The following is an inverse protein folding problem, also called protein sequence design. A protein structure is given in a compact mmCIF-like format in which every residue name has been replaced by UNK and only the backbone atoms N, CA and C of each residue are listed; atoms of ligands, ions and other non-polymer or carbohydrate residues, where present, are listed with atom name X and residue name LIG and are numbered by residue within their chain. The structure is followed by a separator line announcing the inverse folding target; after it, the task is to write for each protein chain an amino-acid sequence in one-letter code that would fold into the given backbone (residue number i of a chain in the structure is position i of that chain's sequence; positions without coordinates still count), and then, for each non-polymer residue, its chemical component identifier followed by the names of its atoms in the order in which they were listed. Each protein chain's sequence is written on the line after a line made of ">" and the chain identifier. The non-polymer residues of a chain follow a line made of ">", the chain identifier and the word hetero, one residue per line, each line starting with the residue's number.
data_IF_243912353879
#
_entry.id   IF_243912353879
#
_cell.length_a   1.000
_cell.length_b   1.000
_cell.length_c   1.000
_cell.angle_alpha   90.00
_cell.angle_beta   90.00
_cell.angle_gamma   90.00
#
_symmetry.space_group_name_H-M   'P 1'
#
loop_
_entity.id
_entity.type
_entity.pdbx_description
1 polymer ?
#
# COMPACT_ATOMS: atom_id res chain seq x y z
N UNK A 1 25.47 -11.24 18.11
CA UNK A 1 24.48 -9.95 17.01
C UNK A 1 24.10 -8.90 17.94
N UNK A 2 24.49 -7.28 17.64
CA UNK A 2 24.48 -6.24 18.35
C UNK A 2 22.93 -5.95 18.31
N UNK A 3 22.55 -5.39 19.43
CA UNK A 3 20.90 -5.00 19.91
C UNK A 3 19.72 -5.90 19.96
N UNK A 4 18.55 -5.46 19.37
CA UNK A 4 17.34 -6.51 20.15
C UNK A 4 18.17 -7.83 19.19
N UNK A 5 17.42 -8.61 20.05
CA UNK A 5 17.61 -10.47 20.11
C UNK A 5 16.17 -11.52 20.19
N UNK A 6 16.01 -12.32 19.55
CA UNK A 6 15.04 -13.13 20.17
C UNK A 6 15.82 -14.66 20.98
N UNK A 7 17.36 -14.46 20.43
CA UNK A 7 18.43 -15.54 21.51
C UNK A 7 17.95 -16.96 21.19
N UNK A 8 18.32 -16.73 19.49
CA UNK A 8 18.34 -17.74 18.74
C UNK A 8 19.76 -18.52 18.90
N UNK A 9 19.57 -19.84 19.11
CA UNK A 9 20.67 -20.71 19.31
C UNK A 9 21.32 -20.98 18.28
N UNK A 10 22.95 -21.71 18.45
CA UNK A 10 23.18 -22.19 16.73
C UNK A 10 22.57 -23.85 17.25
N UNK A 11 22.19 -24.28 15.69
CA UNK A 11 21.63 -25.59 15.51
C UNK A 11 19.93 -25.33 15.69
N UNK A 12 19.79 -24.49 16.30
CA UNK A 12 17.94 -24.40 17.10
C UNK A 12 17.34 -24.55 15.61
N UNK A 13 16.29 -25.22 15.72
CA UNK A 13 15.17 -25.07 14.37
C UNK A 13 14.22 -24.36 14.73
N UNK A 14 13.66 -24.12 13.62
CA UNK A 14 12.17 -23.12 14.42
C UNK A 14 11.65 -22.75 12.74
N UNK A 15 10.35 -23.09 12.94
CA UNK A 15 9.85 -22.52 11.72
C UNK A 15 9.79 -21.02 11.16
N UNK A 16 9.43 -20.62 9.99
CA UNK A 16 10.08 -19.49 9.34
C UNK A 16 9.17 -18.37 10.00
N UNK A 17 7.72 -18.81 9.96
CA UNK A 17 6.27 -18.16 11.23
C UNK A 17 7.05 -17.94 12.65
N UNK A 18 7.76 -18.61 13.27
CA UNK A 18 8.37 -18.20 14.81
C UNK A 18 9.36 -17.22 14.30
N UNK A 19 10.03 -17.63 13.24
CA UNK A 19 11.48 -16.60 13.21
C UNK A 19 10.80 -15.03 12.41
N UNK A 20 10.01 -15.31 12.10
CA UNK A 20 9.09 -13.54 11.59
C UNK A 20 8.29 -13.32 12.88
N UNK A 21 8.12 -13.83 14.07
CA UNK A 21 7.03 -13.34 14.66
C UNK A 21 8.30 -12.67 16.20
N UNK A 22 9.66 -13.43 15.71
CA UNK A 22 10.86 -12.63 16.64
C UNK A 22 11.46 -11.59 15.73
N UNK A 23 10.93 -11.68 14.38
CA UNK A 23 12.06 -10.46 13.79
C UNK A 23 10.57 -9.11 14.17
N UNK A 24 9.69 -9.66 13.96
CA UNK A 24 8.65 -8.29 14.21
C UNK A 24 8.20 -7.86 15.23
N UNK A 25 8.17 -8.35 16.57
CA UNK A 25 7.75 -8.21 17.38
C UNK A 25 8.82 -7.63 18.60
N UNK A 26 10.14 -8.81 18.84
CA UNK A 26 10.71 -8.66 19.15
C UNK A 26 11.99 -7.29 18.58
N UNK A 27 11.92 -7.50 17.66
CA UNK A 27 12.70 -6.75 16.21
C UNK A 27 14.55 -7.71 16.46
N UNK A 28 14.26 -8.76 16.55
CA UNK A 28 15.40 -9.52 16.69
C UNK A 28 16.45 -9.54 15.90
N UNK A 29 17.50 -8.88 15.52
CA UNK A 29 18.47 -8.68 14.96
C UNK A 29 19.24 -10.04 14.32
N UNK A 30 19.04 -11.34 14.96
CA UNK A 30 19.34 -12.66 15.17
C UNK A 30 18.52 -13.19 13.93
N UNK A 31 16.99 -12.53 14.31
CA UNK A 31 15.86 -13.40 13.68
C UNK A 31 15.93 -12.81 12.08
N UNK A 32 16.28 -11.75 11.55
CA UNK A 32 16.79 -11.08 10.57
C UNK A 32 17.67 -11.67 10.00
N UNK A 33 19.18 -11.67 10.56
CA UNK A 33 20.07 -12.98 10.23
C UNK A 33 19.90 -14.11 9.55
N UNK A 34 18.96 -14.88 10.67
CA UNK A 34 18.69 -16.38 10.62
C UNK A 34 17.89 -16.10 8.76
N UNK A 35 16.71 -15.19 8.58
CA UNK A 35 15.46 -15.13 7.50
C UNK A 35 16.89 -14.63 6.42
N UNK A 36 17.76 -13.91 6.32
CA UNK A 36 19.09 -13.41 5.68
C UNK A 36 19.55 -15.03 5.01
N UNK A 37 19.70 -15.82 5.96
CA UNK A 37 20.74 -16.61 6.08
C UNK A 37 19.87 -17.91 4.58
N UNK A 38 18.52 -17.73 5.07
CA UNK A 38 17.76 -18.96 4.45
C UNK A 38 17.43 -18.25 2.81
N UNK A 39 17.32 -17.25 3.12
CA UNK A 39 17.19 -16.35 1.67
C UNK A 39 18.77 -16.43 0.69
N UNK A 40 19.59 -17.11 1.16
CA UNK A 40 21.05 -17.64 0.26
C UNK A 40 21.69 -16.28 0.61
N UNK A 41 21.61 -15.84 1.97
CA UNK A 41 22.92 -15.26 3.04
C UNK A 41 22.30 -13.38 2.79
N UNK A 42 23.22 -12.77 4.01
CA UNK A 42 22.57 -11.40 3.78
C UNK A 42 22.60 -10.98 2.83
N UNK A 43 23.96 -10.85 1.58
CA UNK A 43 24.02 -10.20 1.02
C UNK A 43 23.62 -10.38 -0.96
N UNK A 44 22.28 -11.57 -0.85
CA UNK A 44 21.32 -11.74 -1.47
C UNK A 44 19.52 -11.26 -1.17
N UNK A 45 19.91 -11.46 0.40
CA UNK A 45 18.72 -10.86 0.72
C UNK A 45 18.18 -9.23 0.85
N UNK A 46 19.51 -8.66 0.69
CA UNK A 46 19.90 -7.03 0.53
C UNK A 46 19.62 -6.91 -0.55
N UNK A 47 20.21 -7.52 -1.90
CA UNK A 47 19.55 -7.06 -2.98
C UNK A 47 18.11 -7.42 -3.42
N UNK A 48 17.45 -8.30 -2.82
CA UNK A 48 16.38 -8.64 -3.07
C UNK A 48 15.60 -7.34 -2.09
N UNK A 49 15.84 -7.21 -0.77
CA UNK A 49 15.17 -6.07 -0.12
C UNK A 49 15.16 -4.68 -1.38
N UNK A 50 16.43 -4.06 -1.78
CA UNK A 50 16.42 -3.42 -2.89
C UNK A 50 16.13 -3.43 -4.51
N UNK A 51 15.82 -4.75 -4.78
CA UNK A 51 15.16 -4.96 -5.90
C UNK A 51 13.12 -4.70 -5.76
N UNK A 52 13.15 -5.20 -4.32
CA UNK A 52 11.46 -4.78 -4.03
C UNK A 52 11.16 -3.36 -4.02
N UNK A 53 12.31 -2.65 -2.98
CA UNK A 53 12.37 -1.24 -3.45
C UNK A 53 12.40 -0.50 -4.68
N UNK A 54 12.95 -0.66 -5.57
CA UNK A 54 12.59 -0.48 -6.82
C UNK A 54 11.07 -0.80 -7.82
N UNK A 55 10.74 -2.30 -7.48
CA UNK A 55 9.84 -2.40 -7.80
C UNK A 55 8.56 -1.37 -7.32
N UNK A 56 8.48 -0.98 -6.04
CA UNK A 56 7.58 -0.01 -5.46
C UNK A 56 8.07 1.15 -5.97
N UNK A 57 8.52 1.66 -6.95
CA UNK A 57 9.11 2.85 -7.33
C UNK A 57 9.67 3.42 -6.30
N UNK A 58 10.51 3.06 -5.21
CA UNK A 58 10.94 3.92 -4.28
C UNK A 58 12.67 4.77 -4.56
N UNK A 59 12.04 5.33 -5.01
CA UNK A 59 13.82 6.21 -5.30
C UNK A 59 14.67 7.08 -4.49
N UNK A 60 14.29 6.96 -3.20
CA UNK A 60 14.85 7.27 -1.81
C UNK A 60 15.31 6.70 -0.58
N UNK A 61 15.18 5.59 -1.55
CA UNK A 61 15.68 3.78 -0.31
C UNK A 61 16.39 3.43 -0.86
N UNK A 62 17.20 2.80 0.59
CA UNK A 62 18.16 1.94 0.48
C UNK A 62 18.48 1.52 1.55
N UNK A 63 18.73 -0.44 1.29
CA UNK A 63 19.26 -1.17 2.34
C UNK A 63 20.58 -1.69 2.20
N UNK A 64 21.31 -1.74 3.12
CA UNK A 64 22.35 -2.49 3.32
C UNK A 64 22.40 -3.62 4.02
N UNK A 65 21.62 -3.65 5.44
CA UNK A 65 21.37 -4.77 5.91
C UNK A 65 20.01 -5.47 6.13
N UNK A 66 19.81 -6.11 6.78
CA UNK A 66 18.32 -6.48 6.82
C UNK A 66 17.69 -6.19 8.00
N UNK A 67 18.59 -5.90 9.20
CA UNK A 67 18.36 -5.64 10.63
C UNK A 67 18.16 -4.19 11.13
N UNK A 68 18.13 -3.02 9.82
CA UNK A 68 18.36 -1.62 10.18
C UNK A 68 19.07 -0.91 11.05
N UNK A 69 20.31 -1.51 10.95
CA UNK A 69 21.32 -0.96 11.62
C UNK A 69 22.03 -0.23 11.04
N UNK A 70 22.79 1.03 11.72
CA UNK A 70 23.27 1.85 10.87
C UNK A 70 24.08 1.59 9.65
N UNK A 71 24.31 2.09 8.68
CA UNK A 71 25.46 2.35 7.73
C UNK A 71 24.93 3.02 6.89
N UNK A 72 26.26 3.58 5.91
CA UNK A 72 26.29 5.17 5.76
C UNK A 72 25.54 5.22 4.43
N UNK A 73 25.18 4.00 3.75
CA UNK A 73 23.79 4.39 2.51
C UNK A 73 22.37 3.09 2.91
N UNK A 74 22.15 2.94 4.03
CA UNK A 74 21.25 2.48 4.74
C UNK A 74 19.96 4.01 4.53
N UNK A 75 19.51 4.14 4.09
CA UNK A 75 18.11 5.35 4.37
C UNK A 75 17.17 5.11 3.68
N UNK A 76 16.50 5.92 4.08
CA UNK A 76 15.22 6.03 3.06
C UNK A 76 14.05 7.36 3.84
N UNK A 77 12.96 7.31 3.84
CA UNK A 77 11.92 8.82 3.95
C UNK A 77 10.35 8.22 4.81
N UNK A 78 9.87 8.70 5.50
CA UNK A 78 8.78 8.85 5.98
C UNK A 78 7.90 8.03 4.77
N UNK A 79 7.66 8.96 3.27
CA UNK A 79 6.85 8.90 2.31
C UNK A 79 6.83 7.59 2.02
N UNK A 80 8.10 6.62 1.81
CA UNK A 80 8.61 5.88 0.59
C UNK A 80 8.38 4.58 2.04
N UNK A 81 8.76 4.81 4.08
CA UNK A 81 8.21 3.76 4.24
C UNK A 81 7.13 3.13 4.76
N UNK A 82 5.82 4.44 4.47
CA UNK A 82 4.67 4.24 4.11
C UNK A 82 3.93 3.37 2.73
N UNK A 83 4.81 3.42 1.38
CA UNK A 83 4.21 3.23 0.54
C UNK A 83 4.92 1.46 0.70
N UNK A 84 5.81 1.21 1.53
CA UNK A 84 6.31 -0.10 1.82
C UNK A 84 5.12 -0.76 2.77
N UNK A 85 4.83 -0.30 4.04
CA UNK A 85 3.86 -0.39 4.67
C UNK A 85 2.43 -0.89 3.87
N UNK A 86 2.29 0.42 2.93
CA UNK A 86 0.82 -0.40 2.47
C UNK A 86 0.66 -1.38 1.68
N UNK A 87 1.87 -2.09 1.13
CA UNK A 87 2.43 -3.23 0.13
C UNK A 87 2.38 -4.43 1.08
N UNK A 88 3.59 -4.13 2.43
CA UNK A 88 3.77 -5.45 3.51
C UNK A 88 2.05 -5.69 4.08
N UNK A 89 0.72 -4.78 4.62
CA UNK A 89 -0.18 -4.70 4.90
C UNK A 89 -1.33 -5.47 3.93
N UNK A 90 -1.07 -5.54 2.91
CA UNK A 90 -2.04 -6.68 1.92
C UNK A 90 -1.27 -8.30 2.05
N UNK A 91 0.00 -8.45 2.26
CA UNK A 91 -0.20 -9.72 2.92
C UNK A 91 -0.66 -10.00 4.14
N UNK A 92 -1.56 -10.91 4.23
CA UNK A 92 -2.45 -11.37 5.76
C UNK A 92 -1.64 -11.89 6.65
N UNK A 93 -0.65 -12.65 6.60
CA UNK A 93 0.56 -13.44 7.39
C UNK A 93 1.22 -12.03 8.01
N UNK A 94 1.67 -11.01 7.29
CA UNK A 94 2.21 -9.89 8.03
C UNK A 94 1.54 -9.32 8.87
N UNK A 95 0.37 -8.81 8.38
CA UNK A 95 -0.84 -8.27 9.26
C UNK A 95 -0.84 -8.87 10.60
N UNK A 96 -1.37 -10.30 10.30
CA UNK A 96 -1.74 -10.94 11.33
C UNK A 96 -0.39 -10.78 12.59
N UNK A 97 1.03 -11.02 12.17
CA UNK A 97 1.79 -10.86 12.61
C UNK A 97 1.84 -9.43 13.90
N UNK A 98 1.84 -8.59 12.76
CA UNK A 98 2.76 -7.05 13.75
C UNK A 98 1.43 -6.58 13.99
N UNK A 99 0.10 -7.32 14.43
CA UNK A 99 -0.87 -6.56 14.86
C UNK A 99 -0.88 -7.72 16.52
N UNK A 100 -0.35 -8.45 15.94
CA UNK A 100 -0.43 -9.60 17.64
C UNK A 100 0.73 -8.47 18.73
N UNK A 101 -0.23 -8.56 19.71
CA UNK A 101 0.65 -8.18 21.64
C UNK A 101 1.37 -8.87 22.30
N UNK A 102 0.91 -9.92 21.99
CA UNK A 102 2.44 -11.11 22.63
C UNK A 102 2.10 -12.77 22.27
N UNK A 103 2.98 -13.71 21.91
CA UNK A 103 2.36 -14.72 21.62
C UNK A 103 3.71 -15.33 22.16
N UNK A 104 3.50 -16.93 22.08
CA UNK A 104 4.49 -17.56 22.46
C UNK A 104 5.23 -18.74 21.16
N UNK A 105 6.14 -18.45 21.08
CA UNK A 105 6.79 -18.79 19.28
C UNK A 105 8.05 -19.75 19.76
N UNK A 106 8.60 -20.97 19.39
CA UNK A 106 9.28 -21.20 19.91
C UNK A 106 10.23 -21.64 21.42
N UNK A 107 9.28 -21.68 21.77
CA UNK A 107 9.70 -21.78 23.50
C UNK A 107 9.32 -20.68 24.22
N UNK A 108 9.49 -19.12 23.69
CA UNK A 108 9.55 -18.08 23.90
C UNK A 108 8.56 -16.79 24.26
N UNK A 109 8.24 -16.72 25.02
CA UNK A 109 7.32 -15.15 25.17
C UNK A 109 7.65 -14.13 24.18
N UNK A 110 6.72 -13.82 23.04
CA UNK A 110 7.73 -12.50 22.30
C UNK A 110 6.73 -11.14 22.78
N UNK A 111 6.88 -10.69 23.20
CA UNK A 111 5.63 -9.25 23.54
C UNK A 111 6.65 -8.39 22.25
N UNK A 112 5.41 -7.45 21.81
CA UNK A 112 5.47 -6.79 20.42
C UNK A 112 5.90 -5.49 20.93
N UNK A 113 6.89 -4.89 20.47
CA UNK A 113 7.37 -3.46 21.47
C UNK A 113 6.61 -2.13 20.67
N UNK A 114 5.50 -2.68 19.83
CA UNK A 114 4.62 -1.44 19.40
C UNK A 114 3.46 -0.99 20.52
N UNK A 115 3.57 -0.09 21.20
CA UNK A 115 2.33 0.16 22.14
C UNK A 115 1.65 0.50 21.78
N UNK A 116 1.30 1.10 20.49
CA UNK A 116 -0.19 1.81 20.22
C UNK A 116 -1.08 0.93 19.94
N UNK A 117 -0.54 -0.88 19.45
CA UNK A 117 -1.44 -1.76 19.74
C UNK A 117 -2.03 -1.57 21.33
N UNK A 118 -1.52 -1.19 22.52
CA UNK A 118 -2.46 -1.10 23.41
C UNK A 118 -3.22 -0.05 23.97
N UNK A 119 -2.22 1.54 23.30
CA UNK A 119 -2.97 2.80 23.84
C UNK A 119 -3.83 3.32 22.42
N UNK A 120 -4.36 2.23 21.31
CA UNK A 120 -4.76 2.87 20.19
C UNK A 120 -6.08 1.84 19.66
N UNK A 121 -7.43 2.32 20.19
CA UNK A 121 -7.82 1.23 19.60
C UNK A 121 -7.75 0.25 18.39
N UNK A 122 -7.75 1.29 17.78
CA UNK A 122 -7.88 0.61 15.71
C UNK A 122 -6.74 0.50 15.45
N UNK A 123 -5.51 0.43 16.65
CA UNK A 123 -4.07 0.48 15.53
C UNK A 123 -3.92 -1.43 15.33
N UNK A 124 -3.73 -1.67 14.34
CA UNK A 124 -3.31 -2.85 13.76
C UNK A 124 -1.73 -3.16 13.53
N UNK A 125 -0.91 -2.54 13.89
CA UNK A 125 0.64 -2.69 13.52
C UNK A 125 1.14 -1.09 13.56
N UNK A 126 3.12 -1.31 13.50
CA UNK A 126 3.66 -1.83 12.28
C UNK A 126 4.56 -2.57 13.23
N UNK A 127 5.73 -1.39 13.17
CA UNK A 127 6.97 -1.17 13.45
C UNK A 127 7.59 0.10 14.44
N UNK A 128 8.48 -0.11 15.21
CA UNK A 128 9.10 0.34 15.96
C UNK A 128 10.41 0.13 15.31
N UNK A 129 11.31 1.00 15.79
CA UNK A 129 12.88 1.47 15.20
C UNK A 129 13.26 2.60 16.27
N UNK A 130 15.33 1.96 16.64
CA UNK A 130 15.71 2.93 17.30
C UNK A 130 17.21 2.60 17.11
N UNK A 131 17.96 3.38 16.75
CA UNK A 131 19.52 3.29 17.49
C UNK A 131 19.88 4.91 17.31
N UNK A 132 20.78 5.15 18.32
CA UNK A 132 21.59 6.39 18.50
C UNK A 132 21.67 7.22 17.20
N UNK A 133 21.61 6.69 16.04
CA UNK A 133 22.51 7.55 14.97
C UNK A 133 20.74 8.01 14.21
N UNK A 134 19.47 7.11 14.30
CA UNK A 134 18.46 7.68 13.95
C UNK A 134 17.44 8.03 14.90
N UNK A 135 17.48 7.65 15.86
CA UNK A 135 17.10 8.38 16.80
C UNK A 135 15.41 7.11 16.55
N UNK A 136 14.34 7.69 17.83
CA UNK A 136 13.00 7.16 17.42
C UNK A 136 12.15 7.08 16.28
N UNK A 137 12.23 5.83 15.74
CA UNK A 137 11.46 6.04 14.40
C UNK A 137 10.02 5.08 14.81
N UNK A 138 9.20 5.47 14.23
CA UNK A 138 7.91 4.61 14.18
C UNK A 138 6.64 4.61 13.15
N UNK A 139 6.62 2.97 12.89
CA UNK A 139 5.64 3.00 11.74
C UNK A 139 4.23 2.64 12.22
N UNK A 140 3.56 3.17 12.46
CA UNK A 140 2.07 2.59 12.91
C UNK A 140 0.94 2.27 11.72
N UNK A 141 -0.31 1.76 12.29
CA UNK A 141 -0.96 1.48 11.32
C UNK A 141 -2.87 1.14 11.79
N UNK A 142 -3.57 1.96 11.52
CA UNK A 142 -5.11 1.67 12.43
C UNK A 142 -5.86 1.47 11.01
N UNK A 143 -6.99 0.61 11.56
CA UNK A 143 -8.00 0.47 10.63
C UNK A 143 -9.42 0.69 11.53
N UNK A 144 -10.17 1.75 10.40
CA UNK A 144 -12.05 1.84 11.17
C UNK A 144 -12.54 2.06 9.80
N UNK A 145 -13.68 1.26 9.74
CA UNK A 145 -14.28 1.29 8.73
C UNK A 145 -13.95 0.54 7.76
N UNK A 146 -12.67 0.07 7.77
CA UNK A 146 -12.45 -0.52 6.27
C UNK A 146 -11.28 0.16 5.60
N UNK A 147 -10.77 1.53 6.26
CA UNK A 147 -10.16 2.43 6.01
C UNK A 147 -9.04 2.45 7.26
N UNK A 148 -7.56 1.76 6.33
CA UNK A 148 -6.82 2.02 7.07
C UNK A 148 -6.09 2.94 6.39
N UNK A 149 -5.43 3.82 7.87
CA UNK A 149 -4.44 4.68 7.80
C UNK A 149 -2.69 4.44 8.73
N UNK A 150 -1.83 4.96 7.64
CA UNK A 150 -0.60 4.82 7.84
C UNK A 150 -0.19 6.04 8.33
N UNK A 151 0.66 5.66 9.59
CA UNK A 151 1.40 7.31 10.06
C UNK A 151 2.85 6.73 9.94
N UNK A 152 4.14 7.72 9.72
CA UNK A 152 5.24 7.45 9.90
C UNK A 152 5.71 8.40 10.86
N UNK A 153 6.79 8.42 11.52
CA UNK A 153 7.94 9.55 12.34
C UNK A 153 9.25 8.67 12.09
N UNK A 154 9.83 9.81 12.01
CA UNK A 154 11.42 9.38 12.15
C UNK A 154 11.74 10.19 12.81
N UNK A 155 13.24 9.72 13.58
CA UNK A 155 13.57 10.89 14.86
C UNK A 155 12.60 12.18 15.55
N UNK A 156 11.92 11.11 16.37
CA UNK A 156 10.72 11.64 16.77
C UNK A 156 10.68 11.17 18.51
N UNK A 157 11.26 12.26 19.54
CA UNK A 157 10.81 11.75 20.55
C UNK A 157 9.59 11.44 21.20
N UNK A 158 8.01 12.17 20.95
CA UNK A 158 7.22 11.40 21.26
C UNK A 158 6.39 11.14 20.78
N UNK A 159 6.74 9.80 19.93
CA UNK A 159 6.56 9.13 18.52
C UNK A 159 4.79 8.70 18.88
N UNK A 160 4.80 8.09 20.35
CA UNK A 160 3.20 7.32 20.35
C UNK A 160 2.07 8.42 20.58
N UNK A 161 2.43 9.75 20.85
CA UNK A 161 1.61 10.72 21.44
C UNK A 161 1.02 11.50 19.80
N UNK A 162 2.38 11.63 18.64
CA UNK A 162 2.17 12.36 17.24
C UNK A 162 1.45 11.00 16.45
N UNK A 163 1.70 9.62 17.19
CA UNK A 163 1.24 8.97 16.33
C UNK A 163 -0.60 9.05 16.49
N UNK A 164 -0.67 8.94 18.01
CA UNK A 164 -2.44 8.78 17.90
C UNK A 164 -2.74 10.15 17.20
N UNK A 165 -2.24 11.27 17.58
CA UNK A 165 -2.83 12.80 17.51
C UNK A 165 -2.71 12.97 15.38
N UNK A 166 -1.65 12.22 14.74
CA UNK A 166 -2.01 12.00 13.16
C UNK A 166 -3.10 10.98 12.74
N UNK A 167 -3.18 10.00 14.14
CA UNK A 167 -4.37 8.63 12.99
C UNK A 167 -5.50 9.66 13.32
N UNK A 168 -5.64 10.15 14.33
CA UNK A 168 -7.00 11.03 14.79
C UNK A 168 -7.89 12.01 13.65
N UNK A 169 -6.47 12.60 13.55
CA UNK A 169 -6.31 13.77 12.60
C UNK A 169 -6.97 13.42 11.32
N UNK A 170 -6.11 12.22 10.76
CA UNK A 170 -6.72 11.53 9.42
C UNK A 170 -7.92 10.78 9.37
N UNK A 171 -8.58 10.44 10.61
CA UNK A 171 -9.51 9.86 10.63
C UNK A 171 -10.95 10.94 10.54
N UNK A 172 -10.55 12.08 10.94
CA UNK A 172 -11.59 12.67 11.30
C UNK A 172 -11.85 13.82 10.60
N UNK A 173 -10.85 13.94 9.61
CA UNK A 173 -10.15 15.53 8.54
C UNK A 173 -11.04 14.86 7.07
N UNK A 174 -10.77 13.31 6.48
CA UNK A 174 -11.09 12.93 5.58
C UNK A 174 -12.38 12.06 5.39
N UNK A 175 -13.12 12.47 4.26
CA UNK A 175 -14.51 11.98 4.48
C UNK A 175 -14.26 11.01 3.52
N UNK A 176 -15.02 10.18 3.06
CA UNK A 176 -15.78 8.83 1.80
C UNK A 176 -16.28 9.98 0.74
N UNK A 177 -16.01 9.71 -0.23
CA UNK A 177 -16.98 9.96 -1.30
C UNK A 177 -16.58 9.27 -2.80
N UNK A 178 -17.89 9.33 -2.97
CA UNK A 178 -18.31 8.51 -4.43
C UNK A 178 -17.89 9.42 -5.63
N UNK A 179 -16.66 9.11 -6.10
CA UNK A 179 -16.65 10.19 -7.25
C UNK A 179 -17.31 9.22 -8.79
N UNK A 180 -17.95 7.88 -8.36
CA UNK A 180 -18.85 7.65 -9.84
C UNK A 180 -19.47 6.01 -9.27
N UNK A 181 -20.58 5.44 -9.89
CA UNK A 181 -21.35 4.39 -9.36
C UNK A 181 -20.68 3.79 -10.95
N UNK A 182 -20.92 2.56 -10.20
CA UNK A 182 -20.97 1.64 -11.40
C UNK A 182 -22.05 1.24 -12.64
N UNK A 183 -21.91 1.79 -13.92
CA UNK A 183 -22.79 1.84 -15.30
C UNK A 183 -22.71 3.54 -15.17
N UNK A 184 -22.27 4.20 -14.62
CA UNK A 184 -22.69 5.80 -15.06
C UNK A 184 -21.77 5.92 -16.36
N UNK A 185 -22.34 6.76 -16.82
CA UNK A 185 -21.66 7.18 -18.35
C UNK A 185 -20.64 8.32 -18.07
N UNK A 186 -19.37 8.08 -18.09
CA UNK A 186 -18.36 9.02 -17.62
C UNK A 186 -17.94 9.59 -19.09
N UNK A 187 -18.01 9.05 -20.14
CA UNK A 187 -17.35 9.73 -21.61
C UNK A 187 -18.21 8.77 -22.48
N UNK A 188 -18.04 9.45 -24.00
CA UNK A 188 -18.42 9.06 -24.97
C UNK A 188 -17.23 8.84 -25.95
N UNK A 189 -17.16 7.58 -26.83
CA UNK A 189 -16.32 8.34 -28.40
C UNK A 189 -16.98 8.24 -29.49
N UNK A 190 -15.99 8.08 -30.20
CA UNK A 190 -16.62 8.73 -31.73
C UNK A 190 -17.08 7.57 -32.40
N UNK A 191 -17.46 6.80 -33.27
CA UNK A 191 -17.89 5.42 -33.85
C UNK A 191 -17.80 6.04 -35.40
N UNK A 192 -17.11 5.28 -35.93
CA UNK A 192 -16.89 5.21 -37.44
C UNK A 192 -17.76 3.87 -38.25
N UNK A 193 -18.25 3.89 -39.24
CA UNK A 193 -19.27 2.86 -39.78
C UNK A 193 -19.84 2.26 -39.21
N UNK A 194 -20.56 2.72 -38.32
CA UNK A 194 -21.60 2.11 -37.45
C UNK A 194 -23.31 3.23 -37.38
N UNK A 195 -23.99 2.30 -37.59
CA UNK A 195 -26.11 2.75 -37.04
C UNK A 195 -25.56 4.13 -36.25
N UNK A 196 -24.81 4.41 -35.15
CA UNK A 196 -24.57 5.64 -34.49
C UNK A 196 -23.15 6.18 -34.58
N UNK A 197 -22.93 7.12 -34.32
CA UNK A 197 -21.62 7.91 -34.78
C UNK A 197 -20.69 8.04 -33.40
N UNK A 198 -21.51 7.62 -32.36
CA UNK A 198 -21.14 7.90 -30.77
C UNK A 198 -21.57 6.56 -30.03
N UNK A 199 -20.10 6.12 -28.95
CA UNK A 199 -20.78 5.09 -28.29
C UNK A 199 -20.27 5.97 -26.89
N UNK A 200 -21.63 4.99 -25.64
CA UNK A 200 -21.55 5.82 -24.45
C UNK A 200 -19.95 4.92 -23.50
N UNK A 201 -19.27 5.54 -22.66
CA UNK A 201 -17.94 4.95 -22.15
C UNK A 201 -18.82 5.00 -20.74
N UNK A 202 -18.68 3.72 -20.56
CA UNK A 202 -19.37 3.34 -18.72
C UNK A 202 -18.49 2.78 -17.60
N UNK A 203 -18.25 2.88 -16.35
CA UNK A 203 -17.70 2.67 -15.20
C UNK A 203 -17.71 1.39 -15.10
N UNK A 204 -16.79 0.73 -15.13
CA UNK A 204 -16.95 -1.06 -14.63
C UNK A 204 -17.23 -1.26 -13.39
N UNK A 205 -16.63 -0.10 -12.19
CA UNK A 205 -16.72 -0.24 -10.74
C UNK A 205 -17.81 0.95 -10.65
N UNK A 206 -18.16 0.68 -8.85
CA UNK A 206 -18.12 1.90 -8.29
C UNK A 206 -17.22 2.51 -7.13
N UNK A 207 -16.46 3.51 -7.72
CA UNK A 207 -15.33 3.88 -7.18
C UNK A 207 -15.43 5.00 -6.00
N UNK A 208 -14.98 4.99 -4.80
CA UNK A 208 -14.78 6.11 -3.73
C UNK A 208 -13.33 6.38 -3.26
N UNK A 209 -13.38 7.45 -2.52
CA UNK A 209 -11.74 7.91 -2.30
C UNK A 209 -12.06 8.55 -1.11
N UNK A 210 -11.26 8.66 -0.63
CA UNK A 210 -11.06 9.58 0.81
C UNK A 210 -10.29 11.17 0.78
N UNK A 211 -11.38 12.06 1.13
CA UNK A 211 -10.86 13.48 0.53
C UNK A 211 -11.05 14.37 1.89
N UNK A 212 -10.30 15.52 1.87
CA UNK A 212 -10.26 16.46 2.63
C UNK A 212 -11.42 17.97 2.33
N UNK A 213 -11.69 18.18 3.37
CA UNK A 213 -12.83 19.19 2.74
C UNK A 213 -12.32 20.09 1.26
N UNK A 214 -13.57 20.44 0.27
CA UNK A 214 -12.75 21.20 -0.87
C UNK A 214 -11.86 20.52 -1.79
N UNK A 215 -11.34 19.24 -1.51
CA UNK A 215 -10.84 18.33 -2.17
C UNK A 215 -11.64 17.99 -3.73
N UNK A 216 -12.95 17.55 -3.61
CA UNK A 216 -13.43 17.37 -4.38
C UNK A 216 -13.99 18.32 -5.82
N UNK A 217 -13.60 19.48 -5.38
CA UNK A 217 -13.72 20.43 -6.52
C UNK A 217 -12.54 20.62 -7.23
N UNK A 218 -10.96 20.12 -6.67
CA UNK A 218 -9.88 20.21 -7.35
C UNK A 218 -9.83 18.92 -8.37
N UNK A 219 -10.71 17.95 -7.92
CA UNK A 219 -10.19 16.39 -8.82
C UNK A 219 -10.27 16.63 -10.19
N UNK A 220 -9.45 16.39 -10.92
CA UNK A 220 -9.46 16.34 -12.66
C UNK A 220 -9.84 15.23 -12.86
N UNK A 221 -11.04 14.77 -13.34
CA UNK A 221 -10.98 13.17 -14.36
C UNK A 221 -9.80 13.48 -15.35
N UNK A 222 -9.44 12.40 -15.74
CA UNK A 222 -8.43 11.93 -17.11
C UNK A 222 -8.67 10.92 -17.29
N UNK A 223 -9.51 10.70 -18.88
CA UNK A 223 -9.38 9.50 -19.96
C UNK A 223 -8.01 9.08 -20.49
N UNK A 224 -8.28 8.08 -20.12
CA UNK A 224 -7.45 6.76 -20.99
C UNK A 224 -7.72 5.92 -22.15
N UNK A 225 -7.25 5.74 -23.40
CA UNK A 225 -8.20 4.54 -24.24
C UNK A 225 -8.03 5.89 -25.73
N UNK A 226 -8.63 4.66 -26.87
CA UNK A 226 -8.33 4.99 -28.15
C UNK A 226 -9.91 6.23 -27.97
N UNK A 227 -9.23 7.56 -28.96
CA UNK A 227 -10.00 8.44 -29.18
C UNK A 227 -11.41 8.04 -30.21
N UNK A 228 -11.04 6.61 -30.68
CA UNK A 228 -12.29 6.50 -31.77
C UNK A 228 -12.25 5.28 -31.73
N UNK A 229 -13.56 4.62 -32.29
CA UNK A 229 -13.83 3.03 -32.86
C UNK A 229 -14.28 3.00 -34.19
N UNK A 230 -14.30 1.85 -34.73
CA UNK A 230 -15.05 1.39 -35.73
C UNK A 230 -16.23 0.37 -35.35
N UNK A 231 -17.03 0.49 -35.74
CA UNK A 231 -18.50 -0.40 -35.93
C UNK A 231 -17.61 -1.57 -36.64
N UNK A 232 -18.52 -3.17 -36.10
CA UNK A 232 -19.10 -3.02 -34.54
C UNK A 232 -18.68 -2.92 -33.45
N UNK A 233 -19.52 -2.21 -31.98
CA UNK A 233 -19.34 -2.29 -31.00
C UNK A 233 -19.70 -2.87 -30.19
N UNK A 234 -19.21 -3.73 -29.30
CA UNK A 234 -19.77 -5.08 -28.32
C UNK A 234 -19.78 -4.10 -27.13
N UNK A 235 -20.84 -4.17 -26.84
CA UNK A 235 -21.63 -3.91 -25.32
C UNK A 235 -20.54 -4.79 -24.37
N UNK A 236 -19.83 -3.94 -23.41
CA UNK A 236 -19.20 -4.53 -22.22
C UNK A 236 -17.53 -4.56 -22.74
N UNK A 237 -17.41 -4.49 -23.63
CA UNK A 237 -16.06 -4.50 -24.04
C UNK A 237 -15.02 -3.46 -23.51
N UNK A 238 -13.73 -3.99 -23.32
CA UNK A 238 -12.95 -2.65 -22.90
C UNK A 238 -12.92 -1.56 -23.66
N UNK A 239 -12.99 -0.35 -23.37
CA UNK A 239 -12.95 0.51 -23.99
C UNK A 239 -11.31 1.48 -23.28
N UNK A 240 -11.59 1.62 -22.47
CA UNK A 240 -9.76 2.43 -21.54
C UNK A 240 -9.90 2.45 -20.30
N UNK A 241 -9.70 3.45 -19.46
CA UNK A 241 -9.13 4.00 -18.58
C UNK A 241 -9.79 5.25 -17.90
N UNK A 242 -10.40 5.77 -16.58
CA UNK A 242 -10.22 6.69 -15.87
C UNK A 242 -9.45 7.07 -14.88
N UNK A 243 -8.80 8.20 -14.21
CA UNK A 243 -8.28 8.62 -13.49
C UNK A 243 -8.73 10.17 -12.87
N UNK A 244 -8.73 9.37 -11.54
CA UNK A 244 -9.05 10.93 -10.82
C UNK A 244 -7.95 11.41 -10.15
N UNK A 245 -7.69 12.40 -10.31
CA UNK A 245 -6.42 13.26 -10.17
C UNK A 245 -6.20 14.35 -8.99
N UNK A 246 -5.32 14.42 -8.30
CA UNK A 246 -5.49 15.78 -7.06
C UNK A 246 -4.13 16.40 -7.63
N UNK A 247 -3.92 17.23 -8.25
CA UNK A 247 -2.80 17.56 -8.93
C UNK A 247 -2.16 16.70 -9.70
N UNK A 248 -1.13 16.25 -8.86
CA UNK A 248 -0.04 14.92 -10.49
C UNK A 248 -0.20 13.34 -9.95
N UNK A 249 -1.02 13.99 -8.51
CA UNK A 249 -1.15 12.55 -7.85
C UNK A 249 -2.73 11.71 -8.57
N UNK A 250 -2.56 10.54 -8.37
CA UNK A 250 -3.81 9.86 -8.92
C UNK A 250 -4.29 9.14 -7.45
N UNK A 251 -5.45 9.38 -7.53
CA UNK A 251 -6.21 9.47 -6.33
C UNK A 251 -7.08 8.04 -6.62
N UNK A 252 -7.46 7.56 -7.41
CA UNK A 252 -8.25 6.59 -8.28
C UNK A 252 -8.48 6.56 -9.57
N UNK A 253 -8.91 5.06 -9.88
CA UNK A 253 -8.84 4.80 -11.13
C UNK A 253 -10.26 3.72 -11.18
N UNK A 254 -10.61 3.41 -12.76
CA UNK A 254 -11.24 2.63 -13.04
C UNK A 254 -11.44 2.02 -14.02
N UNK A 255 -11.59 0.64 -14.94
CA UNK A 255 -11.80 0.56 -16.44
C UNK A 255 -13.09 1.18 -16.97
N UNK A 256 -13.12 1.59 -17.71
CA UNK A 256 -13.85 2.16 -18.94
C UNK A 256 -14.78 1.13 -19.93
N UNK A 257 -16.11 0.45 -19.99
CA UNK A 257 -16.64 -0.54 -20.93
C UNK A 257 -17.40 0.25 -21.89
N UNK A 258 -17.87 -0.05 -23.10
CA UNK A 258 -18.85 0.28 -23.98
C UNK A 258 -20.17 -0.18 -23.29
N UNK A 259 -20.63 1.11 -22.93
CA UNK A 259 -22.51 0.65 -22.68
C UNK A 259 -23.21 0.17 -23.29
N UNK A 260 -23.04 0.20 -24.49
CA UNK A 260 -24.23 -0.38 -25.41
C UNK A 260 -23.44 -1.20 -26.41
N UNK A 261 -24.42 -1.62 -27.53
CA UNK A 261 -24.21 -2.46 -28.84
C UNK A 261 -23.66 -1.06 -29.90
N UNK A 262 -23.10 -1.18 -30.99
CA UNK A 262 -23.35 -0.40 -32.02
C UNK A 262 -23.07 -1.32 -33.54
N UNK A 263 -23.95 -1.68 -33.92
CA UNK A 263 -23.89 -2.29 -35.16
C UNK A 263 -23.42 -1.47 -36.73
N UNK A 264 -22.47 -2.28 -37.56
CA UNK A 264 -22.57 -1.98 -38.65
C UNK A 264 -23.40 -0.91 -39.38
N UNK A 265 -23.28 0.34 -40.17
CA UNK A 265 -24.50 0.97 -40.78
C UNK A 265 -24.58 0.40 -41.96
N UNK A 266 -25.75 0.15 -42.33
CA UNK A 266 -26.50 -0.85 -43.66
C UNK A 266 -26.44 0.28 -44.77
N UNK A 267 -25.46 -0.32 -45.71
CA UNK A 267 -25.71 0.26 -47.13
C UNK A 267 -26.51 1.03 -47.88
N UNK A 268 -26.54 1.72 -47.36
CA UNK A 268 -27.79 2.30 -48.79
C UNK A 268 -27.90 1.87 -49.99
N UNK A 269 -28.31 0.59 -50.10
CA UNK A 269 -28.36 0.49 -51.70
C UNK A 269 -29.17 1.31 -52.38
N UNK A 270 -28.50 2.01 -53.17
CA UNK A 270 -29.16 3.06 -54.22
C UNK A 270 -29.84 2.30 -55.24
#
# INVERSE_FOLDING_TARGET
>A
VEGSSMYLEEGERLTLRDTLYGLLLSSGNDAAAAVAGECGGERAFVDKMNAKARELGLTDTRFENPSGLPSDGHYTTARELAKITAAALRDPVFRDIVSTKTCTAAGRTLVNHNRLLSLYEDAIGVKTGFTRAAGRCLVSAAERNGRTVIAVTLNDPDDWNDHIALLDDAFSRYSEVTLHEKGDTLAQTQVFGGETDRAELVAESTVTAYLLPGEQDRLRRVRYGEKFCYAPVVRAAAAGTVEYRLGDAVIAADRLKYGGEVLLAQEKRG
#
